data_IF_193815251516
#
_entry.id   IF_193815251516
#
_cell.length_a   1.000
_cell.length_b   1.000
_cell.length_c   1.000
_cell.angle_alpha   90.00
_cell.angle_beta   90.00
_cell.angle_gamma   90.00
#
_symmetry.space_group_name_H-M   'P 1'
#
loop_
_entity.id
_entity.type
_entity.pdbx_description
1 polymer ?
#
# COMPACT_ATOMS: atom_id res chain seq x y z
N UNK A 1 23.70 3.88 11.18
CA UNK A 1 22.30 3.51 11.90
C UNK A 1 21.64 2.84 10.95
N UNK A 2 21.28 1.38 10.99
CA UNK A 2 21.03 0.70 10.39
C UNK A 2 19.24 0.22 10.83
N UNK A 3 18.06 1.12 10.56
CA UNK A 3 16.90 0.65 11.11
C UNK A 3 16.60 -0.62 10.28
N UNK A 4 17.22 -1.64 11.15
CA UNK A 4 16.65 -3.24 10.88
C UNK A 4 15.05 -3.03 11.88
N UNK A 5 13.99 -3.50 10.67
CA UNK A 5 12.92 -3.72 11.12
C UNK A 5 12.94 -5.00 11.74
N UNK A 6 13.15 -5.33 13.06
CA UNK A 6 13.41 -6.66 13.86
C UNK A 6 12.03 -7.38 13.45
N UNK A 7 12.64 -8.76 13.40
CA UNK A 7 11.74 -9.91 13.36
C UNK A 7 10.91 -10.04 14.28
N UNK A 8 9.49 -10.36 13.96
CA UNK A 8 8.45 -10.92 14.72
C UNK A 8 8.02 -10.46 16.19
N UNK A 9 7.17 -8.99 16.09
CA UNK A 9 6.00 -9.63 17.33
C UNK A 9 4.43 -8.83 16.70
N UNK A 10 3.79 -9.06 15.66
CA UNK A 10 2.53 -8.68 15.46
C UNK A 10 2.05 -9.26 14.62
N UNK A 11 1.31 -10.56 14.74
CA UNK A 11 0.78 -11.28 13.50
C UNK A 11 -0.75 -10.61 12.53
N UNK A 12 0.05 -8.91 12.12
CA UNK A 12 -1.30 -8.40 11.37
C UNK A 12 -0.77 -7.72 10.37
N UNK A 13 -1.19 -8.30 9.11
CA UNK A 13 -0.71 -7.73 7.47
C UNK A 13 -1.02 -6.60 7.71
N UNK A 14 0.22 -5.86 6.92
CA UNK A 14 -0.34 -4.63 6.36
C UNK A 14 -0.61 -4.78 4.96
N UNK A 15 -0.36 -5.70 4.28
CA UNK A 15 -1.28 -5.99 2.75
C UNK A 15 -2.66 -6.46 2.99
N UNK A 16 -3.67 -5.08 2.19
CA UNK A 16 -4.82 -5.66 2.03
C UNK A 16 -5.68 -5.37 0.31
N UNK A 17 -6.05 -6.04 0.31
CA UNK A 17 -7.02 -5.98 -0.85
C UNK A 17 -7.24 -4.81 -1.83
N UNK A 18 -7.05 -4.11 -3.22
CA UNK A 18 -7.62 -2.66 -3.42
C UNK A 18 -6.67 -1.98 -3.23
N UNK A 19 -5.17 -2.01 -2.68
CA UNK A 19 -4.26 -1.61 -3.00
C UNK A 19 -3.60 -1.39 -4.17
N UNK A 20 -2.56 -0.53 -4.64
CA UNK A 20 -1.54 0.02 -5.13
C UNK A 20 -0.09 -0.17 -4.65
N UNK A 21 0.54 -1.82 -4.99
CA UNK A 21 1.84 -1.66 -4.12
C UNK A 21 3.30 -1.69 -5.50
N UNK A 22 3.93 -1.79 -5.20
CA UNK A 22 5.79 -2.06 -6.05
C UNK A 22 6.40 -3.36 -5.63
N UNK A 23 6.70 -3.80 -6.52
CA UNK A 23 7.50 -5.03 -6.24
C UNK A 23 8.73 -4.48 -6.03
N UNK A 24 9.62 -4.76 -5.10
CA UNK A 24 10.42 -4.31 -4.49
C UNK A 24 11.75 -5.92 -4.81
N UNK A 25 11.27 -6.73 -5.18
CA UNK A 25 12.19 -7.98 -5.01
C UNK A 25 12.41 -8.47 -7.32
N UNK A 26 13.87 -8.59 -7.53
CA UNK A 26 13.98 -9.69 -8.10
C UNK A 26 13.39 -11.08 -8.33
N UNK A 27 13.58 -11.49 -7.30
CA UNK A 27 13.20 -13.19 -7.33
C UNK A 27 11.53 -13.15 -7.74
N UNK A 28 10.41 -12.66 -7.83
CA UNK A 28 9.73 -12.17 -8.99
C UNK A 28 9.55 -12.82 -10.56
N UNK A 29 11.13 -12.20 -11.21
CA UNK A 29 11.79 -11.87 -12.11
C UNK A 29 11.92 -10.69 -12.67
N UNK A 30 13.16 -10.49 -12.63
CA UNK A 30 13.55 -9.05 -13.30
C UNK A 30 12.50 -8.14 -14.13
N UNK A 31 11.43 -8.65 -14.72
CA UNK A 31 10.55 -7.63 -15.58
C UNK A 31 9.75 -7.12 -14.66
N UNK A 32 9.21 -7.49 -13.09
CA UNK A 32 8.19 -6.88 -12.37
C UNK A 32 8.86 -6.28 -10.89
N UNK A 33 10.74 -6.22 -11.47
CA UNK A 33 11.60 -5.34 -10.76
C UNK A 33 11.48 -4.08 -10.49
N UNK A 34 10.44 -2.90 -9.51
CA UNK A 34 9.73 -2.03 -9.59
C UNK A 34 8.41 -1.56 -10.09
N UNK A 35 7.95 -2.45 -10.80
CA UNK A 35 6.60 -2.59 -11.50
C UNK A 35 5.66 -2.46 -10.23
N UNK A 36 4.31 -1.96 -10.83
CA UNK A 36 3.27 -1.78 -9.95
C UNK A 36 2.27 -2.50 -10.38
N UNK A 37 1.27 -3.20 -8.91
CA UNK A 37 0.25 -3.50 -9.16
C UNK A 37 -0.61 -3.60 -8.43
N UNK A 38 -1.96 -4.36 -8.22
CA UNK A 38 -3.33 -3.94 -7.70
C UNK A 38 -3.00 -5.27 -6.57
N UNK A 39 -3.28 -5.04 -5.26
CA UNK A 39 -3.85 -6.21 -4.79
C UNK A 39 -5.22 -7.05 -5.11
N UNK A 40 -5.38 -8.19 -5.27
CA UNK A 40 -6.62 -8.84 -5.57
C UNK A 40 -7.01 -9.50 -4.74
N UNK A 41 -6.29 -10.62 -3.82
CA UNK A 41 -6.66 -10.53 -2.85
C UNK A 41 -5.19 -11.11 -1.53
N UNK A 42 -5.57 -11.07 -0.23
CA UNK A 42 -4.54 -11.72 0.45
C UNK A 42 -5.37 -12.72 1.72
N UNK A 43 -3.86 -14.06 1.21
CA UNK A 43 -4.52 -14.58 2.01
C UNK A 43 -4.33 -14.70 3.71
N UNK A 44 -4.63 -15.57 4.41
CA UNK A 44 -4.66 -15.61 5.78
C UNK A 44 -2.60 -15.83 6.39
N UNK A 45 -1.85 -16.05 5.36
CA UNK A 45 -0.81 -16.07 5.63
C UNK A 45 0.15 -15.10 5.24
N UNK A 46 -0.27 -14.09 4.62
CA UNK A 46 0.03 -12.47 4.12
C UNK A 46 0.73 -12.79 2.41
N UNK A 47 0.43 -13.54 2.24
CA UNK A 47 0.48 -13.94 0.40
C UNK A 47 -0.48 -13.38 -0.44
N UNK A 48 -0.02 -12.69 -1.44
CA UNK A 48 -1.34 -12.09 -2.23
C UNK A 48 -1.30 -12.86 -3.31
N UNK A 49 -2.23 -12.22 -4.14
CA UNK A 49 -2.00 -12.03 -5.45
C UNK A 49 -2.24 -10.75 -6.02
N UNK A 50 -1.41 -10.44 -7.27
CA UNK A 50 -1.13 -9.11 -7.70
C UNK A 50 -1.84 -9.31 -9.56
N UNK A 51 -2.40 -8.31 -9.33
CA UNK A 51 -2.64 -7.99 -11.31
C UNK A 51 -1.65 -6.49 -11.18
N UNK A 52 -0.71 -7.23 -11.99
CA UNK A 52 0.22 -6.29 -13.28
C UNK A 52 -0.57 -5.20 -13.84
N UNK A 53 0.61 -4.24 -14.25
CA UNK A 53 0.06 -3.31 -15.22
C UNK A 53 -0.79 -3.67 -16.83
N UNK A 54 0.50 -4.71 -16.95
CA UNK A 54 0.00 -5.33 -18.20
C UNK A 54 -1.05 -6.60 -18.25
N UNK A 55 -1.73 -6.40 -17.10
CA UNK A 55 -2.82 -7.83 -16.89
C UNK A 55 -2.18 -9.02 -16.31
N UNK A 56 -0.88 -9.11 -16.51
CA UNK A 56 -0.35 -10.67 -15.54
C UNK A 56 -1.09 -10.89 -13.99
N UNK A 57 -1.18 -11.95 -13.90
CA UNK A 57 -1.11 -12.00 -12.49
C UNK A 57 -0.03 -13.23 -11.71
N UNK A 58 0.26 -12.56 -10.60
CA UNK A 58 1.54 -12.92 -9.76
C UNK A 58 1.03 -13.36 -8.22
N UNK A 59 0.94 -14.79 -8.38
CA UNK A 59 0.02 -15.65 -7.24
C UNK A 59 1.27 -15.78 -6.04
N UNK A 60 0.75 -16.09 -5.06
CA UNK A 60 2.14 -16.14 -3.66
C UNK A 60 3.00 -15.03 -3.24
N UNK A 61 2.55 -13.84 -3.99
CA UNK A 61 3.55 -12.75 -3.38
C UNK A 61 4.15 -12.29 -2.26
N UNK A 62 4.64 -13.16 -1.26
CA UNK A 62 4.74 -12.34 0.05
C UNK A 62 4.88 -10.92 0.37
N UNK A 63 4.35 -10.45 1.29
CA UNK A 63 4.34 -8.68 1.80
C UNK A 63 5.60 -8.14 1.57
N UNK A 64 6.45 -9.23 2.23
CA UNK A 64 7.45 -8.38 1.83
C UNK A 64 8.24 -8.31 0.50
N UNK A 65 8.17 -8.54 -0.27
CA UNK A 65 8.52 -8.33 -1.79
C UNK A 65 7.89 -7.10 -2.23
N UNK A 66 7.13 -6.48 -1.29
CA UNK A 66 6.31 -4.90 -1.96
C UNK A 66 6.45 -3.85 -1.22
N UNK A 67 6.13 -2.96 -1.52
CA UNK A 67 6.35 -1.41 -0.62
C UNK A 67 4.58 -1.06 -1.31
N UNK A 68 3.89 0.05 -0.62
CA UNK A 68 3.27 0.69 -1.04
C UNK A 68 3.15 1.62 -1.80
N UNK A 69 2.59 1.80 -2.93
CA UNK A 69 2.83 2.91 -4.25
C UNK A 69 1.99 3.95 -3.72
N UNK A 70 1.87 5.02 -3.79
CA UNK A 70 0.76 6.31 -3.20
C UNK A 70 1.00 6.62 -4.81
N UNK A 71 -0.56 7.54 -4.37
CA UNK A 71 -0.70 8.33 -5.98
C UNK A 71 -0.11 9.31 -6.49
N UNK A 72 -0.79 9.60 -7.57
CA UNK A 72 -0.07 11.76 -8.11
C UNK A 72 -1.26 11.95 -6.42
N UNK A 73 -1.01 13.82 -6.35
CA UNK A 73 -1.55 14.38 -5.91
C UNK A 73 -3.48 14.42 -6.34
N UNK A 74 -4.28 14.16 -5.64
CA UNK A 74 -5.69 14.46 -6.10
C UNK A 74 -6.23 12.31 -6.26
N UNK A 75 -5.40 11.59 -6.44
CA UNK A 75 -5.71 10.66 -6.58
C UNK A 75 -5.91 10.25 -5.17
N UNK A 76 -6.83 9.16 -5.39
CA UNK A 76 -7.28 8.11 -3.53
C UNK A 76 -6.22 7.66 -3.23
N UNK A 77 -6.41 7.73 -1.69
CA UNK A 77 -5.28 7.10 -0.97
C UNK A 77 -6.53 6.14 0.13
N UNK A 78 -5.43 5.30 1.20
CA UNK A 78 -6.01 4.34 2.06
C UNK A 78 -4.95 4.29 3.35
N UNK A 79 -5.26 4.97 4.78
CA UNK A 79 -3.93 4.78 5.64
C UNK A 79 -3.65 3.60 6.18
N UNK A 80 -2.76 3.10 6.20
CA UNK A 80 -2.43 1.24 6.52
C UNK A 80 -1.79 1.45 7.95
N UNK A 81 -1.07 2.83 8.72
CA UNK A 81 -0.99 2.86 9.76
C UNK A 81 -2.08 2.05 10.77
N UNK A 82 -1.69 0.81 11.52
CA UNK A 82 -1.71 0.81 12.88
C UNK A 82 -2.43 2.54 14.15
N UNK A 83 -4.05 2.17 14.26
CA UNK A 83 -4.52 3.18 14.77
C UNK A 83 -5.65 3.95 14.38
N UNK A 84 -6.10 4.94 15.40
CA UNK A 84 -7.56 5.51 14.87
C UNK A 84 -7.94 5.95 13.64
N UNK A 85 -7.28 5.80 12.76
CA UNK A 85 -7.19 6.26 10.96
C UNK A 85 -7.16 5.09 10.50
N UNK A 86 -6.39 4.56 10.82
CA UNK A 86 -6.30 2.94 10.18
C UNK A 86 -7.91 2.91 8.96
N UNK A 87 -7.19 2.26 7.70
CA UNK A 87 -8.53 1.96 6.85
C UNK A 87 -9.13 3.26 6.05
N UNK A 88 -9.04 4.82 7.14
CA UNK A 88 -9.48 6.01 6.71
C UNK A 88 -8.94 6.04 4.91
N UNK A 89 -10.38 6.25 4.53
CA UNK A 89 -10.03 6.78 2.78
C UNK A 89 -10.01 7.94 2.87
N UNK A 90 -9.44 8.54 1.64
CA UNK A 90 -9.27 10.22 1.37
C UNK A 90 -8.54 10.79 -0.03
N UNK A 91 -8.47 11.49 -0.19
CA UNK A 91 -7.49 12.20 -1.20
C UNK A 91 -6.71 12.57 -0.99
N UNK A 92 -4.94 12.08 -1.48
CA UNK A 92 -4.18 12.53 -1.46
C UNK A 92 -3.90 14.59 -1.66
N UNK A 93 -3.43 15.42 -0.76
CA UNK A 93 -3.27 16.50 -1.55
C UNK A 93 -1.70 16.76 -1.75
N UNK A 94 -1.14 16.56 -0.76
CA UNK A 94 0.38 16.39 -0.82
C UNK A 94 1.51 15.65 -0.76
N UNK A 95 2.46 15.31 -1.32
CA UNK A 95 3.52 14.80 -0.98
C UNK A 95 5.25 15.23 -1.28
N UNK A 96 6.33 15.34 -0.48
CA UNK A 96 7.64 15.20 -0.81
C UNK A 96 8.31 13.49 -0.40
N UNK A 97 9.68 13.85 -0.40
CA UNK A 97 10.13 12.75 -0.01
C UNK A 97 10.21 11.70 1.16
N UNK A 98 9.46 12.47 1.82
CA UNK A 98 9.28 12.33 3.54
C UNK A 98 8.06 11.97 4.15
N UNK A 99 6.92 12.49 3.69
CA UNK A 99 5.62 12.82 3.87
C UNK A 99 4.60 13.20 2.91
N UNK A 100 3.26 13.07 3.45
CA UNK A 100 2.47 12.91 2.91
C UNK A 100 1.11 13.88 3.59
N UNK A 101 0.08 14.72 2.59
CA UNK A 101 -0.64 15.31 3.39
C UNK A 101 -2.19 14.51 3.01
N UNK A 102 -3.19 14.14 3.66
CA UNK A 102 -4.32 13.47 2.83
C UNK A 102 -5.45 14.05 3.94
N UNK A 103 -6.23 14.10 2.76
CA UNK A 103 -8.00 14.74 3.40
C UNK A 103 -8.70 13.64 3.36
N UNK A 104 -9.46 13.59 4.59
CA UNK A 104 -10.17 12.25 4.32
C UNK A 104 -11.65 12.34 3.99
N UNK A 105 -12.28 11.11 3.93
CA UNK A 105 -13.83 11.81 2.87
C UNK A 105 -14.91 11.81 4.10
N UNK A 106 -14.60 11.34 5.15
CA UNK A 106 -15.36 11.20 6.21
C UNK A 106 -15.57 12.24 7.11
N UNK A 107 -14.68 13.10 7.50
CA UNK A 107 -15.03 13.78 7.89
C UNK A 107 -13.99 15.72 7.55
N UNK A 108 -13.53 15.76 6.63
CA UNK A 108 -12.22 16.17 5.49
C UNK A 108 -11.48 16.64 6.72
N UNK A 109 -11.00 15.62 7.75
CA UNK A 109 -9.87 15.95 8.52
C UNK A 109 -8.54 15.62 7.77
N UNK A 110 -7.34 16.69 7.92
CA UNK A 110 -6.03 16.70 7.23
C UNK A 110 -4.94 16.10 8.39
N UNK A 111 -4.93 15.06 7.62
CA UNK A 111 -3.83 13.63 7.95
C UNK A 111 -2.25 14.48 7.76
N UNK A 112 -1.35 14.56 8.13
CA UNK A 112 0.13 14.20 7.82
C UNK A 112 0.85 12.47 8.20
N UNK A 113 0.84 11.94 7.14
CA UNK A 113 1.46 10.34 7.09
C UNK A 113 2.79 10.28 6.31
N UNK A 114 3.49 9.20 7.02
CA UNK A 114 4.37 8.56 6.59
C UNK A 114 4.14 8.20 5.09
N UNK A 115 5.10 8.18 4.39
CA UNK A 115 4.91 7.44 2.80
C UNK A 115 4.98 5.90 3.33
N UNK A 116 5.36 5.05 3.94
CA UNK A 116 5.22 3.40 4.78
C UNK A 116 3.92 3.31 4.67
N UNK A 117 3.41 4.49 5.38
CA UNK A 117 1.76 4.38 6.26
C UNK A 117 0.15 4.42 5.37
N UNK A 118 0.62 4.40 4.31
CA UNK A 118 -0.63 5.04 3.05
C UNK A 118 -0.34 4.17 1.34
N UNK A 119 -1.32 4.30 0.74
CA UNK A 119 -1.31 3.27 -0.28
C UNK A 119 -2.53 4.00 -0.89
N UNK A 120 -1.84 4.00 -2.17
CA UNK A 120 -3.29 4.20 -3.45
C UNK A 120 -4.70 3.19 -3.51
N UNK A 121 -5.36 3.76 -3.38
CA UNK A 121 -6.78 3.44 -3.27
C UNK A 121 -7.54 2.29 -4.57
N UNK A 122 -7.43 1.43 -5.20
CA UNK A 122 -8.04 1.49 -6.50
C UNK A 122 -9.45 0.64 -6.06
N UNK A 123 -9.90 0.79 -5.07
CA UNK A 123 -11.61 0.32 -4.44
C UNK A 123 -12.57 1.07 -4.83
N UNK A 124 -13.74 1.17 -4.71
CA UNK A 124 -14.67 2.18 -4.69
C UNK A 124 -14.34 3.21 -3.14
N UNK A 125 -15.10 4.42 -2.86
CA UNK A 125 -15.08 5.00 -2.07
C UNK A 125 -16.51 4.58 -1.22
N UNK A 126 -17.03 4.47 -1.74
CA UNK A 126 -18.54 4.10 -1.32
C UNK A 126 -18.67 2.51 -0.89
N UNK A 127 -19.14 1.77 0.44
CA UNK A 127 -19.85 0.49 0.28
C UNK A 127 -21.31 0.48 -0.03
#
# INVERSE_FOLDING_TARGET
PSHSRSDLASGQLWIIPNIRVRVITKKLGSRYFKEKGIVLDVTKRGDATLQMTDRTLLDHVAERYLETALPRPGGKAIVLAPGTHQFTKGTLLERNSERCILQTHEDMAVLTLSLDDIAEWMGPLEE
#
